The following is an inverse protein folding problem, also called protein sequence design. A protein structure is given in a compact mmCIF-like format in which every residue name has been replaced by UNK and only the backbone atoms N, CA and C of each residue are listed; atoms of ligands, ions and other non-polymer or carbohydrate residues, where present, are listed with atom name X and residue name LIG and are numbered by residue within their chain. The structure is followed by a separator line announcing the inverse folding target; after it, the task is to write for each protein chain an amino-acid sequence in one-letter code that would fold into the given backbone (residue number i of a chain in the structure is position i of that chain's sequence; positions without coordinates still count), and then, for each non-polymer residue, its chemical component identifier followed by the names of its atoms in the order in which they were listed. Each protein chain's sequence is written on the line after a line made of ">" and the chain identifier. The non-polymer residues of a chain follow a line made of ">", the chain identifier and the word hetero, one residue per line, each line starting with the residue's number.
data_IF_448842957809
#
_entry.id   IF_448842957809
#
_cell.length_a   1.000
_cell.length_b   1.000
_cell.length_c   1.000
_cell.angle_alpha   90.00
_cell.angle_beta   90.00
_cell.angle_gamma   90.00
#
_symmetry.space_group_name_H-M   'P 1'
#
loop_
_entity.id
_entity.type
_entity.pdbx_description
1 polymer ?
#
# COMPACT_ATOMS: atom_id res chain seq x y z
N UNK A 1 1.38 7.11 21.01
CA UNK A 1 0.33 5.89 20.74
C UNK A 1 -0.76 6.03 20.68
N UNK A 2 -1.45 5.21 19.87
CA UNK A 2 -3.18 5.55 19.30
C UNK A 2 -3.38 3.89 19.15
N UNK A 3 -5.00 3.65 19.88
CA UNK A 3 -5.40 2.44 20.06
C UNK A 3 -6.99 2.91 18.81
N UNK A 4 -7.31 1.72 17.80
CA UNK A 4 -8.35 1.97 16.89
C UNK A 4 -9.26 0.69 16.93
N UNK A 5 -10.12 1.07 16.50
CA UNK A 5 -10.76 0.12 16.42
C UNK A 5 -12.51 0.69 16.33
N UNK A 6 -13.61 -0.08 16.87
CA UNK A 6 -15.15 0.52 16.33
C UNK A 6 -15.84 0.44 17.49
N UNK A 7 -16.64 1.35 17.12
CA UNK A 7 -18.13 1.26 18.33
C UNK A 7 -17.39 1.53 19.98
N UNK A 8 -16.65 2.19 19.99
CA UNK A 8 -15.70 2.44 21.35
C UNK A 8 -14.76 0.64 21.44
N UNK A 9 -14.45 -0.19 20.97
CA UNK A 9 -13.79 -1.23 21.10
C UNK A 9 -12.62 -1.46 20.52
N UNK A 10 -11.41 -1.42 20.99
CA UNK A 10 -10.06 -1.57 20.36
C UNK A 10 -9.76 -2.92 19.82
N UNK A 11 -9.36 -2.75 18.55
CA UNK A 11 -9.21 -3.95 17.56
C UNK A 11 -7.84 -3.78 17.77
N UNK A 12 -6.73 -2.77 17.55
CA UNK A 12 -5.57 -2.58 17.97
C UNK A 12 -5.08 -1.82 18.40
N UNK A 13 -4.35 -1.91 19.56
CA UNK A 13 -3.96 -0.81 21.09
C UNK A 13 -2.50 -0.88 20.82
N UNK A 14 -2.14 0.29 21.55
CA UNK A 14 -0.84 0.48 21.38
C UNK A 14 0.19 1.17 20.14
N UNK A 15 -0.92 1.67 18.94
CA UNK A 15 0.25 1.26 17.57
C UNK A 15 1.02 2.67 17.77
N UNK A 16 2.22 2.68 17.51
CA UNK A 16 3.28 3.79 17.97
C UNK A 16 3.88 3.60 16.40
N UNK A 17 3.67 4.77 16.02
CA UNK A 17 4.15 5.00 14.23
C UNK A 17 5.29 6.30 14.40
N UNK A 18 6.18 6.46 13.98
CA UNK A 18 7.08 7.68 13.57
C UNK A 18 7.29 7.69 12.11
N UNK A 19 7.16 8.36 11.19
CA UNK A 19 7.81 8.74 10.12
C UNK A 19 8.18 10.04 9.60
N UNK A 20 9.20 10.34 8.96
CA UNK A 20 9.78 11.59 8.16
C UNK A 20 9.01 12.07 7.12
N UNK A 21 9.29 12.77 6.77
CA UNK A 21 9.32 13.54 5.53
C UNK A 21 9.48 12.33 4.64
N UNK A 22 8.78 12.58 3.18
CA UNK A 22 9.60 11.87 2.56
C UNK A 22 9.98 10.26 2.50
N UNK A 23 9.62 9.56 3.62
CA UNK A 23 9.27 8.36 3.85
C UNK A 23 7.96 7.54 2.99
N UNK A 24 7.77 6.05 3.19
CA UNK A 24 6.98 5.03 2.56
C UNK A 24 6.97 4.40 3.69
N UNK A 25 6.11 4.38 4.48
CA UNK A 25 4.87 3.01 5.40
C UNK A 25 4.47 2.10 4.70
N UNK A 26 4.44 0.99 4.47
CA UNK A 26 3.95 -0.27 4.21
C UNK A 26 3.19 -1.31 5.18
N UNK A 27 2.43 -0.93 5.09
CA UNK A 27 1.32 -1.98 6.44
C UNK A 27 1.36 -3.41 5.78
N UNK A 28 1.72 -4.45 6.36
CA UNK A 28 1.57 -5.35 6.06
C UNK A 28 0.84 -6.52 6.73
N UNK A 29 0.42 -7.88 6.90
CA UNK A 29 -0.24 -8.47 7.81
C UNK A 29 -1.43 -9.51 6.88
N UNK A 30 -2.02 -10.37 7.37
CA UNK A 30 -3.76 -11.07 7.36
C UNK A 30 -4.48 -10.18 6.41
N UNK A 31 -5.95 -10.71 5.73
CA UNK A 31 -6.81 -10.28 5.55
C UNK A 31 -7.11 -10.11 7.02
N UNK A 32 -7.79 -8.61 6.97
CA UNK A 32 -8.84 -8.53 8.51
C UNK A 32 -7.78 -8.37 9.71
N UNK A 33 -6.35 -8.15 9.47
CA UNK A 33 -5.57 -7.95 10.69
C UNK A 33 -5.81 -6.46 10.61
N UNK A 34 -6.70 -5.49 10.21
CA UNK A 34 -7.06 -4.25 11.10
C UNK A 34 -5.80 -3.11 10.15
N UNK A 35 -5.27 -3.41 9.03
CA UNK A 35 -4.64 -2.55 8.16
C UNK A 35 -5.13 -1.34 8.07
N UNK A 36 -6.68 -1.80 7.41
CA UNK A 36 -7.32 -0.24 6.94
C UNK A 36 -7.92 0.19 8.23
N UNK A 37 -8.20 0.19 9.31
CA UNK A 37 -8.93 0.54 10.34
C UNK A 37 -7.36 1.57 11.12
N UNK A 38 -6.48 1.01 11.01
CA UNK A 38 -5.33 2.10 11.39
C UNK A 38 -5.40 3.52 10.38
N UNK A 39 -5.26 2.85 8.48
CA UNK A 39 -5.24 4.02 7.72
C UNK A 39 -6.65 4.74 8.16
N UNK A 40 -7.61 4.55 8.50
CA UNK A 40 -8.72 5.35 8.30
C UNK A 40 -8.76 5.82 9.61
N UNK A 41 -8.38 6.00 10.78
CA UNK A 41 -8.16 6.68 12.05
C UNK A 41 -6.88 7.09 11.56
N UNK A 42 -5.69 7.30 11.35
CA UNK A 42 -4.19 8.11 10.34
C UNK A 42 -5.51 8.79 9.83
N UNK A 43 -6.14 8.80 8.77
CA UNK A 43 -6.89 9.60 8.03
C UNK A 43 -8.43 10.27 8.68
N UNK A 44 -8.43 10.36 9.97
CA UNK A 44 -9.72 10.91 10.26
C UNK A 44 -11.02 10.21 10.18
N UNK A 45 -11.07 9.40 9.07
CA UNK A 45 -12.39 8.95 8.50
C UNK A 45 -13.28 7.78 9.29
N UNK A 46 -11.96 7.27 10.79
CA UNK A 46 -12.33 6.69 11.98
C UNK A 46 -11.73 7.73 13.02
N UNK A 47 -12.83 7.86 14.24
CA UNK A 47 -12.26 8.14 15.46
C UNK A 47 -11.41 6.43 16.13
N UNK A 48 -10.26 7.46 17.05
CA UNK A 48 -9.73 7.13 17.86
C UNK A 48 -10.20 6.48 18.86
N UNK A 49 -9.55 5.39 19.36
CA UNK A 49 -10.57 5.26 20.98
C UNK A 49 -9.88 5.29 21.56
N UNK A 50 -8.22 5.80 21.46
CA UNK A 50 -7.65 6.29 22.33
C UNK A 50 -6.12 7.31 21.46
N UNK A 51 -5.33 7.59 22.45
CA UNK A 51 -4.02 8.30 21.99
C UNK A 51 -4.45 9.31 20.95
N UNK A 52 -3.32 9.77 19.93
CA UNK A 52 -3.54 10.85 18.96
C UNK A 52 -2.44 10.61 18.32
N UNK A 53 -2.88 11.31 16.83
CA UNK A 53 -1.99 11.63 15.81
C UNK A 53 -1.26 12.83 15.42
N UNK A 54 -0.06 13.07 15.32
CA UNK A 54 0.12 14.42 15.39
C UNK A 54 1.09 14.90 13.85
N UNK A 55 0.60 15.61 13.27
CA UNK A 55 1.73 16.31 11.98
C UNK A 55 2.72 17.09 12.56
N UNK A 56 3.88 17.29 11.81
CA UNK A 56 4.64 17.94 12.33
C UNK A 56 4.98 18.70 13.87
N UNK A 57 4.20 17.80 14.75
CA UNK A 57 4.31 18.14 16.20
C UNK A 57 2.65 18.56 16.71
N UNK A 58 2.03 18.49 15.97
CA UNK A 58 0.57 19.40 16.20
C UNK A 58 -0.46 18.19 16.14
N UNK A 59 -1.72 18.04 16.78
CA UNK A 59 -2.36 16.88 16.98
C UNK A 59 -3.47 17.00 15.87
N UNK A 60 -3.30 16.44 15.19
CA UNK A 60 -4.57 16.47 14.16
C UNK A 60 -5.74 16.81 14.60
N UNK A 61 -6.68 16.67 15.98
CA UNK A 61 -8.05 17.04 16.15
C UNK A 61 -8.32 18.42 16.25
N UNK A 62 -6.50 19.65 16.16
CA UNK A 62 -6.89 21.00 16.62
C UNK A 62 -7.31 21.07 14.97
N UNK A 63 -6.78 20.80 14.07
CA UNK A 63 -7.13 20.66 12.53
C UNK A 63 -8.57 20.87 12.23
N UNK A 64 -9.13 22.15 11.29
CA UNK A 64 -10.57 21.92 10.64
C UNK A 64 -10.03 20.91 9.59
N UNK A 65 -11.51 20.22 9.05
CA UNK A 65 -11.34 18.99 7.68
C UNK A 65 -10.96 20.17 6.74
N UNK A 66 -10.87 21.29 6.69
CA UNK A 66 -10.12 22.45 5.97
C UNK A 66 -8.84 22.00 5.31
N UNK A 67 -8.25 22.43 6.92
CA UNK A 67 -6.88 22.45 7.05
C UNK A 67 -6.47 21.01 6.94
N UNK A 68 -6.69 19.97 7.22
CA UNK A 68 -6.70 18.86 6.96
C UNK A 68 -6.33 17.90 5.85
N UNK A 69 -7.71 18.35 4.98
CA UNK A 69 -7.72 18.32 3.74
C UNK A 69 -6.64 19.00 2.73
N UNK A 70 -5.93 20.08 3.03
CA UNK A 70 -4.43 20.11 2.82
C UNK A 70 -3.49 20.10 2.49
N UNK A 71 -3.38 19.07 3.75
CA UNK A 71 -1.91 18.49 4.17
C UNK A 71 -2.07 16.64 4.08
N UNK A 72 -3.51 16.26 3.84
CA UNK A 72 -3.34 14.69 3.66
C UNK A 72 -4.21 14.36 2.60
N UNK A 73 -4.00 13.81 1.51
CA UNK A 73 -4.89 13.26 0.52
C UNK A 73 -4.71 11.69 1.09
N UNK A 74 -6.14 10.51 0.51
CA UNK A 74 -6.69 9.63 1.05
C UNK A 74 -7.44 8.68 -0.18
N UNK A 75 -6.55 7.87 -0.91
CA UNK A 75 -7.19 6.87 -1.72
C UNK A 75 -7.73 5.75 -1.03
N UNK A 76 -8.73 4.96 -0.76
CA UNK A 76 -9.31 3.82 -0.33
C UNK A 76 -9.63 2.91 -1.74
N UNK A 77 -9.68 1.82 -1.54
CA UNK A 77 -10.36 0.43 -2.08
C UNK A 77 -11.97 0.68 -3.14
N UNK A 78 -12.25 1.40 -1.87
CA UNK A 78 -13.47 1.53 -2.91
C UNK A 78 -13.71 2.08 -3.91
N UNK A 79 -14.65 1.65 -4.30
CA UNK A 79 -14.47 2.10 -6.23
C UNK A 79 -15.26 3.48 -6.26
N UNK A 80 -15.19 4.82 -6.68
CA UNK A 80 -15.96 5.54 -7.02
C UNK A 80 -16.46 5.38 -8.13
N UNK A 81 -17.89 6.02 -8.27
CA UNK A 81 -18.69 5.93 -9.13
C UNK A 81 -18.67 7.30 -10.19
N UNK A 82 -18.55 7.31 -10.94
CA UNK A 82 -17.78 8.54 -11.76
C UNK A 82 -19.28 8.93 -12.85
N UNK A 83 -20.67 8.13 -12.27
CA UNK A 83 -21.75 8.29 -13.74
C UNK A 83 -21.26 9.71 -14.26
N UNK A 84 -21.35 9.80 -15.81
CA UNK A 84 -20.67 10.87 -16.58
C UNK A 84 -19.74 11.49 -16.06
N UNK A 85 -18.75 11.56 -15.40
CA UNK A 85 -17.69 12.73 -15.52
C UNK A 85 -16.36 12.06 -16.02
N UNK A 86 -15.69 12.85 -16.52
CA UNK A 86 -14.74 12.70 -16.98
C UNK A 86 -13.26 12.28 -16.31
N UNK A 87 -12.38 11.86 -16.57
CA UNK A 87 -11.35 11.69 -15.84
C UNK A 87 -10.44 13.18 -15.15
N UNK A 88 -10.62 14.24 -15.88
CA UNK A 88 -10.36 15.41 -15.78
C UNK A 88 -10.78 16.16 -14.83
N UNK A 89 -12.06 15.74 -14.82
CA UNK A 89 -13.41 15.89 -13.79
C UNK A 89 -13.32 15.48 -12.43
N UNK A 90 -12.64 13.86 -12.10
CA UNK A 90 -12.45 13.14 -11.16
C UNK A 90 -11.47 13.92 -10.74
N UNK A 91 -10.15 14.40 -11.15
CA UNK A 91 -9.18 14.45 -10.44
C UNK A 91 -9.46 15.81 -9.96
N UNK A 92 -9.68 16.66 -10.78
CA UNK A 92 -10.48 18.22 -10.19
C UNK A 92 -10.88 18.32 -8.71
N UNK A 93 -11.95 17.37 -8.66
CA UNK A 93 -12.33 16.88 -7.33
C UNK A 93 -11.40 17.41 -6.27
N UNK A 94 -10.28 16.63 -6.74
CA UNK A 94 -8.73 16.77 -5.59
C UNK A 94 -8.78 18.36 -5.04
N UNK A 95 -9.16 19.37 -5.89
CA UNK A 95 -8.95 21.01 -5.75
C UNK A 95 -10.19 21.44 -4.66
N UNK A 96 -11.01 20.76 -4.21
CA UNK A 96 -12.03 20.89 -3.19
C UNK A 96 -11.45 21.63 -1.86
N UNK A 97 -10.86 21.40 -1.32
CA UNK A 97 -10.21 22.08 -0.51
C UNK A 97 -9.61 23.77 -0.70
N UNK A 98 -9.29 23.76 -1.88
CA UNK A 98 -8.55 25.01 -2.37
C UNK A 98 -9.61 26.16 -2.94
N UNK A 99 -11.05 25.56 -3.27
CA UNK A 99 -12.32 25.84 -3.82
C UNK A 99 -13.01 26.53 -2.79
N UNK A 100 -13.69 27.64 -2.85
CA UNK A 100 -14.48 28.45 -2.15
C UNK A 100 -15.87 27.31 -2.09
N UNK A 101 -16.94 28.20 -1.42
CA UNK A 101 -18.40 27.74 -1.14
C UNK A 101 -18.84 27.46 -2.25
N UNK A 102 -18.30 27.61 -3.35
CA UNK A 102 -19.18 27.34 -5.04
C UNK A 102 -18.32 26.09 -5.45
N UNK A 103 -17.57 25.84 -5.05
CA UNK A 103 -16.35 24.75 -5.85
C UNK A 103 -15.95 25.34 -7.32
N UNK A 104 -16.11 26.49 -7.91
CA UNK A 104 -15.25 26.82 -8.84
C UNK A 104 -14.17 27.21 -9.13
N UNK A 105 -13.29 26.23 -9.86
CA UNK A 105 -11.80 26.03 -10.25
C UNK A 105 -11.25 27.45 -10.86
N UNK A 106 -9.91 27.62 -10.68
CA UNK A 106 -9.59 28.75 -10.89
C UNK A 106 -8.31 28.62 -11.81
N UNK A 107 -7.60 29.60 -12.44
CA UNK A 107 -6.68 28.99 -13.42
C UNK A 107 -5.74 28.41 -12.83
N UNK A 108 -4.63 28.54 -11.70
CA UNK A 108 -4.08 27.64 -10.76
C UNK A 108 -4.41 26.69 -10.56
N UNK A 109 -6.07 25.99 -10.24
CA UNK A 109 -6.77 24.90 -10.16
C UNK A 109 -6.85 24.17 -11.37
N UNK A 110 -6.96 24.79 -12.44
CA UNK A 110 -6.53 23.78 -13.82
C UNK A 110 -5.06 23.27 -13.94
N UNK A 111 -4.18 24.27 -13.73
CA UNK A 111 -2.84 24.17 -13.54
C UNK A 111 -2.19 22.65 -12.69
N UNK A 112 -3.14 22.82 -11.45
CA UNK A 112 -2.94 21.64 -10.51
C UNK A 112 -3.52 20.47 -11.21
N UNK A 113 -4.47 19.92 -11.46
CA UNK A 113 -5.04 19.36 -12.35
C UNK A 113 -4.34 19.01 -13.17
N UNK A 114 -3.95 19.45 -14.64
CA UNK A 114 -2.92 18.75 -15.91
C UNK A 114 -1.57 18.25 -15.16
N UNK A 115 -0.68 19.02 -14.47
CA UNK A 115 -0.06 18.81 -13.74
C UNK A 115 0.03 17.57 -12.77
N UNK A 116 -0.71 17.23 -12.48
CA UNK A 116 -1.21 15.75 -11.58
C UNK A 116 -1.13 14.77 -12.60
N UNK A 117 -2.18 14.70 -13.70
CA UNK A 117 -2.63 14.36 -14.70
C UNK A 117 -1.10 13.78 -15.26
N UNK A 118 -0.39 14.58 -15.61
CA UNK A 118 0.78 14.25 -16.50
C UNK A 118 2.08 13.67 -15.70
N UNK A 119 2.15 14.11 -14.56
CA UNK A 119 2.77 13.40 -13.04
C UNK A 119 2.58 11.35 -13.41
N UNK A 120 1.10 11.39 -13.40
CA UNK A 120 0.45 10.28 -13.66
C UNK A 120 0.44 9.37 -15.01
N UNK A 121 1.16 9.85 -16.05
CA UNK A 121 0.62 9.68 -17.26
C UNK A 121 -0.54 9.31 -17.65
N UNK A 122 -1.51 10.18 -17.46
CA UNK A 122 -3.04 10.27 -17.88
C UNK A 122 -3.84 11.15 -18.34
N UNK A 123 -2.63 12.45 -18.81
CA UNK A 123 -3.26 13.29 -19.22
C UNK A 123 -3.67 13.38 -20.76
N UNK A 124 -3.42 12.17 -21.55
CA UNK A 124 -4.15 11.82 -22.95
C UNK A 124 -5.55 11.31 -22.56
N UNK A 125 -5.92 10.98 -21.37
CA UNK A 125 -7.23 10.81 -21.20
C UNK A 125 -8.35 11.32 -20.39
N UNK A 126 -7.82 12.23 -20.61
CA UNK A 126 -8.55 13.78 -19.85
C UNK A 126 -10.48 13.54 -20.08
N UNK A 127 -10.34 13.88 -20.98
CA UNK A 127 -11.49 13.59 -21.95
C UNK A 127 -12.60 12.36 -21.92
N UNK A 128 -11.56 11.44 -21.71
CA UNK A 128 -12.22 10.00 -21.34
C UNK A 128 -13.53 9.73 -20.13
N UNK A 129 -14.31 9.35 -20.19
CA UNK A 129 -15.49 8.90 -19.27
C UNK A 129 -14.84 7.91 -18.23
N UNK A 130 -15.22 8.60 -17.06
CA UNK A 130 -14.22 7.24 -15.88
C UNK A 130 -14.41 6.31 -15.55
N UNK A 131 -15.84 5.97 -16.18
CA UNK A 131 -16.25 4.37 -16.07
C UNK A 131 -16.21 3.61 -16.90
N UNK A 132 -15.08 4.42 -18.48
CA UNK A 132 -15.13 3.14 -19.49
C UNK A 132 -13.37 3.23 -19.39
N UNK A 133 -12.86 3.42 -18.80
CA UNK A 133 -11.11 3.20 -18.44
C UNK A 133 -10.68 2.30 -18.25
N UNK A 134 -9.74 1.44 -18.08
CA UNK A 134 -9.25 0.43 -17.64
C UNK A 134 -8.54 0.53 -16.25
N UNK A 135 -8.77 -0.30 -15.56
CA UNK A 135 -8.71 -0.53 -13.50
C UNK A 135 -7.18 -0.02 -13.72
N UNK A 136 -6.24 0.01 -14.21
CA UNK A 136 -5.31 1.03 -14.09
C UNK A 136 -4.75 2.08 -14.41
N UNK A 137 -5.43 2.52 -15.43
CA UNK A 137 -6.06 3.88 -15.98
C UNK A 137 -6.42 4.59 -14.49
N UNK A 138 -7.74 3.89 -14.15
CA UNK A 138 -8.70 4.46 -13.00
C UNK A 138 -7.69 4.66 -11.70
N UNK A 139 -6.67 3.70 -11.75
CA UNK A 139 -5.80 3.81 -10.11
C UNK A 139 -5.16 5.06 -10.85
N UNK A 140 -4.49 5.17 -11.40
CA UNK A 140 -3.78 6.10 -12.13
C UNK A 140 -4.52 7.53 -12.24
N UNK A 141 -5.58 7.69 -12.36
CA UNK A 141 -6.28 8.73 -12.67
C UNK A 141 -7.04 9.00 -10.61
N UNK A 142 -7.07 8.03 -10.10
CA UNK A 142 -7.81 7.83 -8.69
C UNK A 142 -5.99 8.65 -7.90
N UNK A 143 -4.88 8.32 -8.06
CA UNK A 143 -3.64 8.94 -7.87
C UNK A 143 -3.69 10.00 -8.49
N UNK A 144 -4.28 10.35 -9.06
CA UNK A 144 -3.77 12.31 -10.40
C UNK A 144 -4.88 13.16 -9.00
N UNK A 145 -5.64 12.59 -8.68
CA UNK A 145 -6.36 13.31 -7.64
C UNK A 145 -6.33 13.62 -6.44
N UNK A 146 -5.60 12.43 -6.03
CA UNK A 146 -4.80 12.59 -4.99
C UNK A 146 -3.91 13.55 -4.80
N UNK A 147 -2.95 13.65 -5.51
CA UNK A 147 -1.56 14.60 -6.05
C UNK A 147 -2.16 15.48 -6.10
N UNK A 148 -3.16 16.13 -7.25
CA UNK A 148 -3.66 17.52 -7.30
C UNK A 148 -3.89 18.63 -6.21
N UNK A 149 -4.38 17.37 -4.92
CA UNK A 149 -4.48 17.80 -3.92
C UNK A 149 -3.26 18.72 -3.20
N UNK A 150 -2.10 18.49 -3.48
CA UNK A 150 -1.47 18.97 -2.84
C UNK A 150 -0.38 18.31 -1.90
N UNK A 151 -0.83 17.04 -1.18
CA UNK A 151 -1.06 17.00 0.10
C UNK A 151 0.67 16.63 0.41
N UNK A 152 1.25 16.75 1.55
CA UNK A 152 2.17 16.66 2.52
C UNK A 152 1.97 14.78 2.77
N UNK A 153 1.13 14.09 2.86
CA UNK A 153 0.86 12.89 3.24
C UNK A 153 -0.19 12.42 2.41
N UNK A 154 0.17 11.16 1.78
CA UNK A 154 -0.99 10.36 1.02
C UNK A 154 -1.16 9.12 1.74
N UNK A 155 -2.09 8.86 1.98
CA UNK A 155 -2.55 7.26 2.42
C UNK A 155 -3.50 6.50 1.01
N UNK A 156 -3.04 5.23 1.16
CA UNK A 156 -3.35 4.46 0.04
C UNK A 156 -3.73 2.97 0.44
N UNK A 157 -5.05 2.74 0.63
CA UNK A 157 -5.22 1.29 1.16
C UNK A 157 -5.52 0.44 -0.23
N UNK A 158 -4.52 -0.20 -0.65
CA UNK A 158 -4.39 -1.61 -1.61
C UNK A 158 -4.37 -0.83 -2.54
N UNK A 159 -3.38 -0.16 -2.99
CA UNK A 159 -3.80 0.86 -4.41
C UNK A 159 -3.21 -0.37 -5.40
N UNK A 160 -2.38 -1.74 -5.17
CA UNK A 160 -2.03 -2.28 -6.36
C UNK A 160 -3.12 -3.39 -6.51
N UNK A 161 -3.99 -3.43 -5.70
CA UNK A 161 -5.05 -4.51 -6.46
C UNK A 161 -6.25 -4.18 -7.76
N UNK A 162 -6.17 -5.53 -7.95
CA UNK A 162 -6.83 -5.79 -9.50
C UNK A 162 -5.91 -4.90 -10.59
N UNK A 163 -4.66 -4.22 -9.99
CA UNK A 163 -3.33 -4.49 -11.30
C UNK A 163 -2.49 -5.49 -12.04
N UNK A 164 -2.19 -5.70 -13.21
CA UNK A 164 -1.52 -6.19 -13.71
C UNK A 164 0.09 -6.00 -13.15
N UNK A 165 1.08 -6.95 -13.63
CA UNK A 165 1.83 -6.65 -13.22
C UNK A 165 2.86 -5.40 -13.55
N UNK A 166 3.04 -5.14 -15.02
CA UNK A 166 3.18 -4.09 -15.40
C UNK A 166 2.74 -2.87 -14.75
N UNK A 167 1.62 -2.58 -14.48
CA UNK A 167 0.53 -1.42 -13.72
C UNK A 167 0.45 -1.43 -12.54
N UNK A 168 1.04 -2.07 -11.29
CA UNK A 168 2.16 -2.26 -10.56
C UNK A 168 3.31 -1.70 -10.03
N UNK A 169 4.06 -1.82 -11.49
CA UNK A 169 5.21 -1.13 -11.06
C UNK A 169 5.58 0.01 -11.11
N UNK A 170 4.65 0.47 -12.13
CA UNK A 170 4.60 2.09 -12.46
C UNK A 170 3.70 2.88 -11.81
N UNK A 171 2.89 2.29 -11.65
CA UNK A 171 2.27 2.98 -9.98
C UNK A 171 3.24 3.21 -9.12
N UNK A 172 3.88 1.73 -8.71
CA UNK A 172 5.28 2.05 -7.21
C UNK A 172 6.47 2.96 -7.61
N UNK A 173 6.67 3.10 -8.62
CA UNK A 173 7.20 3.70 -9.31
C UNK A 173 7.12 5.04 -9.47
N UNK A 174 5.85 5.64 -9.38
CA UNK A 174 5.48 6.81 -9.97
C UNK A 174 5.24 7.35 -7.74
N UNK A 175 4.91 6.60 -7.28
CA UNK A 175 4.90 6.80 -5.99
C UNK A 175 6.18 7.27 -5.15
N UNK A 176 7.78 5.96 -5.72
CA UNK A 176 8.98 6.31 -5.13
C UNK A 176 9.11 7.82 -5.86
N UNK A 177 9.13 8.17 -7.03
CA UNK A 177 9.63 9.69 -7.33
C UNK A 177 8.90 10.60 -6.53
N UNK A 178 7.72 10.61 -6.48
CA UNK A 178 7.06 11.79 -5.70
C UNK A 178 7.73 11.75 -4.14
N UNK A 179 7.81 10.55 -4.09
CA UNK A 179 8.38 10.60 -1.70
C UNK A 179 9.43 11.22 -2.20
N UNK A 180 10.23 11.06 -2.88
CA UNK A 180 11.90 11.48 -3.55
C UNK A 180 12.16 13.08 -4.07
N UNK A 181 11.37 13.28 -4.71
CA UNK A 181 11.73 14.36 -5.55
C UNK A 181 10.54 15.74 -4.77
N UNK A 182 9.51 15.31 -4.50
CA UNK A 182 8.54 16.42 -3.25
C UNK A 182 8.50 16.07 -1.89
N UNK A 183 9.14 15.24 -1.42
CA UNK A 183 8.92 14.86 0.21
C UNK A 183 7.65 14.48 0.37
N UNK A 184 6.99 14.09 -0.45
CA UNK A 184 5.90 13.51 0.04
C UNK A 184 5.67 12.41 1.21
N UNK A 185 5.10 11.97 2.40
CA UNK A 185 5.04 10.84 2.88
C UNK A 185 3.82 10.01 2.51
N UNK A 186 4.39 9.04 2.39
CA UNK A 186 3.23 7.83 2.11
C UNK A 186 2.68 6.77 3.08
N UNK A 187 1.33 6.48 3.32
CA UNK A 187 1.54 5.23 4.15
C UNK A 187 0.33 4.56 3.67
N UNK A 188 0.90 3.40 3.11
CA UNK A 188 0.08 2.70 2.12
C UNK A 188 -0.06 0.76 2.89
N UNK A 189 -1.15 0.39 2.52
CA UNK A 189 -1.38 -1.01 2.50
C UNK A 189 -1.18 -2.00 1.28
N UNK A 190 -0.20 -3.33 1.52
CA UNK A 190 -0.04 -3.93 0.36
C UNK A 190 -0.32 -5.86 0.56
N UNK A 191 -0.73 -6.49 -0.12
CA UNK A 191 -0.87 -7.40 -0.41
C UNK A 191 0.69 -8.46 -0.88
N UNK A 192 1.10 -7.99 -1.63
CA UNK A 192 3.03 -8.56 -2.57
C UNK A 192 3.67 -8.57 -1.66
N UNK A 193 4.31 -9.21 -0.81
CA UNK A 193 5.34 -9.13 0.24
C UNK A 193 7.01 -8.25 -0.64
N UNK A 194 7.23 -8.67 -1.71
CA UNK A 194 7.89 -8.71 -2.61
C UNK A 194 7.99 -6.94 -2.96
N UNK A 195 6.75 -6.81 -3.21
CA UNK A 195 6.85 -5.21 -3.51
C UNK A 195 6.74 -4.44 -2.21
N UNK A 196 6.66 -4.43 -1.32
CA UNK A 196 6.24 -4.03 -0.12
C UNK A 196 8.18 -3.49 0.33
N UNK A 197 8.84 -5.14 0.50
CA UNK A 197 10.14 -4.92 0.53
C UNK A 197 10.81 -3.80 -0.57
N UNK A 198 10.79 -4.15 -1.97
CA UNK A 198 11.10 -2.85 -2.98
C UNK A 198 10.84 -1.10 -2.69
N UNK A 199 10.07 -1.29 -2.16
CA UNK A 199 9.15 0.06 -2.20
C UNK A 199 9.35 0.75 -0.91
N UNK A 200 9.15 0.55 0.32
CA UNK A 200 9.19 0.65 1.63
C UNK A 200 10.54 1.37 2.27
N UNK A 201 10.41 2.64 2.86
CA UNK A 201 11.36 2.81 3.79
C UNK A 201 11.44 2.10 5.34
N UNK A 202 10.16 2.00 5.57
CA UNK A 202 9.53 1.14 6.79
C UNK A 202 8.38 0.39 6.64
N UNK A 203 8.19 -0.72 7.21
CA UNK A 203 6.97 -2.17 7.52
C UNK A 203 6.54 -1.86 8.85
N UNK A 204 5.39 -2.14 8.32
CA UNK A 204 4.30 -2.01 9.87
C UNK A 204 3.83 -3.38 9.63
N UNK A 205 3.75 -4.39 10.16
CA UNK A 205 3.04 -5.47 10.46
C UNK A 205 2.07 -5.78 11.35
N UNK A 206 0.97 -6.32 10.94
CA UNK A 206 0.13 -6.29 12.30
C UNK A 206 -0.56 -7.40 11.93
N UNK A 207 -0.91 -8.23 12.82
CA UNK A 207 -1.50 -9.53 13.20
C UNK A 207 -2.80 -10.20 13.44
N UNK A 208 -3.62 -8.72 13.95
CA UNK A 208 -4.99 -8.98 14.01
C UNK A 208 -4.99 -8.10 15.19
N UNK A 209 -4.42 -8.13 16.07
CA UNK A 209 -5.03 -7.60 17.69
C UNK A 209 -3.54 -6.54 17.81
N UNK A 210 -2.44 -6.81 17.74
CA UNK A 210 -1.26 -5.52 17.58
C UNK A 210 -0.51 -5.52 16.43
N UNK A 211 0.30 -4.67 16.93
CA UNK A 211 1.64 -4.20 16.14
C UNK A 211 2.70 -5.22 16.50
N UNK A 212 2.78 -5.93 15.74
CA UNK A 212 3.79 -7.39 15.65
C UNK A 212 5.42 -7.07 15.69
N UNK A 213 5.70 -5.68 14.68
CA UNK A 213 6.84 -5.26 14.43
C UNK A 213 6.87 -4.35 13.38
N UNK A 214 7.63 -2.86 13.47
CA UNK A 214 7.98 -2.09 12.50
C UNK A 214 9.26 -1.50 12.95
N UNK A 215 9.88 -1.80 11.52
CA UNK A 215 11.13 -1.65 11.17
C UNK A 215 11.40 -0.93 9.72
N UNK A 216 13.17 -0.94 9.72
CA UNK A 216 13.21 -1.57 8.32
C UNK A 216 12.61 -2.80 6.97
N UNK A 217 12.80 -2.81 5.93
CA UNK A 217 12.45 -3.93 5.19
C UNK A 217 13.59 -5.38 6.05
N UNK A 218 14.94 -5.27 5.94
CA UNK A 218 15.66 -5.57 6.60
C UNK A 218 15.88 -6.06 7.80
N UNK A 219 15.04 -5.40 9.08
CA UNK A 219 14.79 -5.58 10.24
C UNK A 219 13.51 -6.34 10.35
N UNK A 220 12.27 -6.42 9.18
CA UNK A 220 11.46 -7.44 9.76
C UNK A 220 10.58 -8.44 8.73
N UNK A 221 11.60 -8.16 7.55
CA UNK A 221 11.60 -9.59 6.69
C UNK A 221 12.60 -10.93 7.15
N UNK A 222 12.54 -10.76 8.33
CA UNK A 222 13.92 -11.78 8.55
C UNK A 222 13.15 -13.18 8.79
N UNK A 223 14.14 -14.48 8.86
CA UNK A 223 13.82 -15.97 8.67
C UNK A 223 12.65 -16.11 9.35
N UNK A 224 12.18 -16.69 8.83
CA UNK A 224 10.11 -17.46 8.99
C UNK A 224 9.79 -16.76 9.57
N UNK A 225 9.93 -15.22 9.61
CA UNK A 225 8.57 -14.31 10.46
C UNK A 225 7.58 -14.46 9.56
N UNK A 226 7.61 -13.98 8.40
CA UNK A 226 6.44 -14.04 7.24
C UNK A 226 5.78 -15.63 7.73
N UNK A 227 6.28 -16.31 7.31
CA UNK A 227 5.35 -17.66 7.50
C UNK A 227 4.62 -17.57 8.88
N UNK A 228 5.11 -17.44 9.71
CA UNK A 228 4.84 -16.84 11.28
C UNK A 228 2.99 -16.45 11.39
N UNK A 229 3.72 -14.68 10.34
CA UNK A 229 2.62 -13.60 10.33
C UNK A 229 1.78 -13.87 9.69
N UNK A 230 1.28 -14.69 8.25
CA UNK A 230 0.49 -15.22 7.72
C UNK A 230 -0.30 -16.33 7.74
N UNK A 231 0.35 -17.32 9.34
CA UNK A 231 0.34 -19.25 9.60
C UNK A 231 0.23 -19.73 8.50
N UNK A 232 1.38 -19.39 7.57
CA UNK A 232 1.64 -20.51 6.62
C UNK A 232 1.55 -22.00 7.10
N UNK A 233 0.90 -22.53 6.54
CA UNK A 233 0.94 -24.63 6.71
C UNK A 233 1.70 -25.29 5.78
N UNK A 234 1.17 -24.60 4.85
CA UNK A 234 1.38 -25.48 3.64
C UNK A 234 2.61 -24.78 2.35
N UNK A 235 3.59 -25.06 2.86
CA UNK A 235 4.52 -24.25 2.24
C UNK A 235 5.11 -23.32 2.76
N UNK A 236 6.34 -22.50 2.30
CA UNK A 236 7.15 -21.80 2.99
C UNK A 236 7.19 -20.44 2.30
N UNK A 237 7.11 -18.96 3.03
CA UNK A 237 8.26 -17.70 2.33
C UNK A 237 9.69 -18.14 2.63
N UNK A 238 10.50 -17.64 1.33
CA UNK A 238 12.13 -17.70 1.81
C UNK A 238 12.14 -16.08 1.87
N UNK A 239 12.18 -15.40 2.91
CA UNK A 239 12.75 -14.16 2.76
C UNK A 239 13.79 -13.69 2.08
N UNK A 240 15.05 -14.53 2.13
CA UNK A 240 15.94 -14.05 1.30
C UNK A 240 16.00 -13.43 -0.37
N UNK A 241 15.24 -14.81 -0.70
CA UNK A 241 14.52 -14.71 -2.15
C UNK A 241 13.46 -14.02 -2.57
N UNK A 242 12.51 -13.60 -1.56
CA UNK A 242 11.16 -13.17 -1.33
C UNK A 242 10.37 -14.19 -2.49
N UNK A 243 10.82 -15.39 -2.63
CA UNK A 243 9.89 -16.66 -3.30
C UNK A 243 8.86 -17.24 -1.94
N UNK A 244 7.83 -17.65 -2.22
CA UNK A 244 6.87 -18.63 -2.02
C UNK A 244 6.96 -20.12 -2.68
N UNK A 245 7.03 -20.84 -1.77
CA UNK A 245 7.61 -22.00 -2.52
C UNK A 245 6.13 -22.83 -1.48
N UNK A 246 5.42 -23.93 -2.17
CA UNK A 246 4.96 -25.19 -1.60
C UNK A 246 5.36 -26.37 -1.21
N UNK A 247 4.60 -26.89 -0.11
CA UNK A 247 5.20 -28.23 0.79
C UNK A 247 5.66 -28.91 -0.33
N UNK A 248 6.48 -29.41 0.16
CA UNK A 248 7.03 -30.55 -0.58
C UNK A 248 6.21 -32.14 -0.97
N UNK A 249 6.28 -32.84 -1.60
CA UNK A 249 4.86 -33.87 -1.50
C UNK A 249 5.32 -34.84 -0.66
N UNK A 250 4.21 -35.09 -0.19
CA UNK A 250 4.54 -36.49 0.69
C UNK A 250 4.72 -37.61 0.19
N UNK A 251 5.34 -38.45 0.98
CA UNK A 251 6.07 -40.06 0.70
C UNK A 251 7.11 -40.52 0.75
N UNK A 252 7.90 -41.52 1.07
CA UNK A 252 9.37 -41.81 0.63
C UNK A 252 10.00 -41.10 -0.03
N UNK A 253 11.10 -40.38 -0.02
CA UNK A 253 11.74 -39.73 -0.86
C UNK A 253 12.13 -40.55 -2.41
N UNK A 254 11.87 -40.13 -3.54
CA UNK A 254 12.60 -41.38 -4.86
C UNK A 254 13.47 -40.75 -5.57
N UNK A 255 14.09 -39.34 -5.27
CA UNK A 255 14.85 -38.27 -5.42
C UNK A 255 15.90 -37.42 -4.94
N UNK A 256 17.01 -38.26 -4.95
CA UNK A 256 18.08 -37.01 -4.01
C UNK A 256 18.34 -35.72 -5.00
N UNK A 257 18.35 -34.50 -4.36
CA UNK A 257 18.73 -33.43 -5.44
C UNK A 257 19.82 -32.92 -4.79
N UNK A 258 21.09 -32.73 -5.45
CA UNK A 258 22.23 -31.71 -4.58
C UNK A 258 22.16 -30.74 -5.27
N UNK A 259 22.04 -29.75 -4.86
CA UNK A 259 22.48 -28.39 -5.30
C UNK A 259 22.61 -27.45 -4.76
N UNK A 260 23.27 -26.33 -5.20
CA UNK A 260 23.69 -24.65 -4.04
C UNK A 260 23.95 -23.81 -4.74
N UNK A 261 23.74 -22.79 -4.06
CA UNK A 261 23.54 -21.12 -4.37
C UNK A 261 21.82 -21.07 -5.73
N UNK A 262 20.46 -22.16 -5.33
CA UNK A 262 19.80 -21.28 -5.68
C UNK A 262 19.26 -22.30 -6.99
N UNK A 263 20.94 -23.10 -7.83
CA UNK A 263 20.52 -23.92 -8.46
C UNK A 263 19.71 -25.35 -8.81
N UNK A 264 18.76 -25.36 -7.54
CA UNK A 264 18.12 -26.46 -7.15
C UNK A 264 16.91 -25.91 -7.95
N UNK A 265 16.14 -24.70 -7.73
CA UNK A 265 14.72 -24.41 -7.46
C UNK A 265 14.40 -24.92 -8.87
N UNK A 266 14.44 -24.69 -10.12
CA UNK A 266 13.85 -25.35 -10.98
C UNK A 266 13.33 -26.60 -11.08
N UNK A 267 14.13 -27.55 -10.88
CA UNK A 267 14.49 -29.22 -10.29
C UNK A 267 13.32 -29.12 -9.12
N UNK A 268 13.70 -28.77 -8.19
CA UNK A 268 12.31 -28.71 -7.21
C UNK A 268 10.88 -28.38 -7.22
N UNK A 269 11.00 -27.17 -8.11
CA UNK A 269 9.38 -27.02 -8.94
C UNK A 269 8.83 -28.15 -9.58
N UNK A 270 9.77 -28.61 -10.24
CA UNK A 270 9.67 -30.02 -11.40
C UNK A 270 9.18 -31.34 -10.65
N UNK A 271 9.64 -31.35 -9.78
CA UNK A 271 9.32 -32.65 -8.96
C UNK A 271 7.60 -32.32 -8.17
N UNK A 272 7.89 -30.92 -7.55
CA UNK A 272 6.81 -31.10 -6.69
C UNK A 272 5.48 -30.75 -7.86
N UNK A 273 5.52 -30.14 -9.44
CA UNK A 273 4.33 -30.26 -10.00
C UNK A 273 4.25 -31.76 -10.55
N UNK A 274 5.51 -32.98 -10.70
CA UNK A 274 5.08 -34.19 -11.03
C UNK A 274 4.59 -35.24 -9.52
N UNK A 275 4.26 -34.39 -8.50
CA UNK A 275 4.28 -34.96 -7.17
C UNK A 275 5.19 -36.07 -6.52
N UNK A 276 6.46 -35.84 -7.53
CA UNK A 276 7.53 -37.15 -6.85
C UNK A 276 7.85 -36.64 -5.25
N UNK A 277 8.07 -37.13 -3.97
CA UNK A 277 8.85 -36.88 -3.17
C UNK A 277 10.45 -36.61 -3.24
N UNK A 278 10.65 -35.63 -2.39
CA UNK A 278 12.46 -35.59 -3.28
C UNK A 278 13.21 -35.29 -1.74
N UNK A 279 14.59 -35.25 -1.27
CA UNK A 279 15.02 -34.52 -0.15
C UNK A 279 16.28 -33.92 -1.13
N UNK A 280 17.05 -32.79 -0.13
CA UNK A 280 17.63 -31.83 -1.12
C UNK A 280 18.60 -32.19 -0.21
N UNK A 281 20.26 -32.16 -0.80
CA UNK A 281 21.44 -31.83 -0.15
C UNK A 281 22.18 -30.55 -0.83
N UNK A 282 22.90 -30.07 0.22
CA UNK A 282 23.65 -28.87 -0.37
C UNK A 282 25.02 -29.32 -0.58
N UNK A 283 25.67 -28.59 -1.35
CA UNK A 283 27.28 -28.83 -1.62
C UNK A 283 28.11 -27.39 -0.85
#
# INVERSE_FOLDING_TARGET
>A
KMSVGYDGKPLIEEVEIMLRKGEILTLLGPNGAGKSTILKSIARQLSLIAGTVRLDGEDMRTLTGAELSKKMAVVMTKRLRGELMTCEDVVATGRYPYTGRFGVLRAEDHAAVQNAMELVQVAEIGDSLFDRISDGQRQRVMLARAICQEPEILILDEPTSYLDVRHKLEFLSILQKLCRERQLTVILSLHELELAEKISDRILCVNGRAVDRIGTPEEVMTDGYITQLYGIRMGSYDEASSDMELAAPEGTPQVFVIAGAGSGRKTYRRLQRAGIPFVTGIL
#
